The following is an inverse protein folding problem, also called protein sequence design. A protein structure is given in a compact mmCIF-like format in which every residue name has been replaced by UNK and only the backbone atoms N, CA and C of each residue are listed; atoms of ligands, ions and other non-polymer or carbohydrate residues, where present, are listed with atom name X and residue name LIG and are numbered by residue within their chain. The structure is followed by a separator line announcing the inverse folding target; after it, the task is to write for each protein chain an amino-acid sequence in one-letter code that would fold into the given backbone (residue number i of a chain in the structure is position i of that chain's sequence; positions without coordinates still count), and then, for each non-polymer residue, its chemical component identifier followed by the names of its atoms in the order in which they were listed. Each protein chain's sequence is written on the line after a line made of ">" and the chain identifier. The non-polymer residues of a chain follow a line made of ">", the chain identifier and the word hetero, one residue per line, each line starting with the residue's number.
data_IF_143694146326
#
_entry.id   IF_143694146326
#
_cell.length_a   1.000
_cell.length_b   1.000
_cell.length_c   1.000
_cell.angle_alpha   90.00
_cell.angle_beta   90.00
_cell.angle_gamma   90.00
#
_symmetry.space_group_name_H-M   'P 1'
#
loop_
_entity.id
_entity.type
_entity.pdbx_description
1 polymer ?
#
# COMPACT_ATOMS: atom_id res chain seq x y z
N UNK A 1 90.79 -12.15 49.65
CA UNK A 1 89.25 -12.46 49.96
C UNK A 1 88.70 -11.61 50.37
N UNK A 2 88.53 -10.29 50.84
CA UNK A 2 88.13 -9.21 51.09
C UNK A 2 87.46 -8.57 50.00
N UNK A 3 88.24 -8.72 49.16
CA UNK A 3 87.52 -7.39 47.32
C UNK A 3 86.65 -8.21 46.98
N UNK A 4 86.61 -9.58 47.10
CA UNK A 4 85.78 -10.61 46.21
C UNK A 4 84.27 -10.52 47.00
N UNK A 5 84.72 -10.42 48.61
CA UNK A 5 83.00 -10.27 48.66
C UNK A 5 82.56 -8.67 48.69
N UNK A 6 83.35 -7.92 48.60
CA UNK A 6 82.74 -6.68 48.44
C UNK A 6 82.21 -6.37 47.12
N UNK A 7 83.04 -6.65 46.16
CA UNK A 7 82.31 -6.74 44.60
C UNK A 7 80.81 -7.46 44.51
N UNK A 8 81.17 -8.76 45.46
CA UNK A 8 79.96 -9.47 45.27
C UNK A 8 78.30 -8.39 45.91
N UNK A 9 78.60 -8.09 47.47
CA UNK A 9 77.65 -7.13 48.04
C UNK A 9 77.13 -5.99 46.99
N UNK A 10 78.20 -5.25 46.03
CA UNK A 10 77.96 -4.48 45.00
C UNK A 10 76.64 -5.20 44.11
N UNK A 11 76.90 -6.06 43.62
CA UNK A 11 76.20 -7.02 42.71
C UNK A 11 75.16 -7.05 43.12
N UNK A 12 75.16 -7.86 44.22
CA UNK A 12 73.47 -7.95 45.40
C UNK A 12 72.75 -6.54 45.52
N UNK A 13 73.61 -5.60 45.83
CA UNK A 13 72.54 -4.41 46.27
C UNK A 13 72.42 -3.85 44.69
N UNK A 14 72.62 -3.85 43.37
CA UNK A 14 72.43 -3.48 42.36
C UNK A 14 71.42 -4.12 41.89
N UNK A 15 71.58 -5.92 42.28
CA UNK A 15 70.50 -6.76 41.84
C UNK A 15 69.09 -6.12 42.45
N UNK A 16 69.44 -6.19 43.98
CA UNK A 16 68.06 -5.37 44.67
C UNK A 16 67.67 -4.91 44.31
N UNK A 17 68.23 -2.90 44.02
CA UNK A 17 67.21 -2.12 43.53
C UNK A 17 66.93 -2.36 42.15
N UNK A 18 67.25 -2.99 40.90
CA UNK A 18 66.72 -3.89 40.05
C UNK A 18 65.02 -4.23 39.80
N UNK A 19 65.51 -4.79 41.28
CA UNK A 19 63.98 -6.19 41.44
C UNK A 19 62.90 -4.90 41.99
N UNK A 20 63.64 -4.19 43.23
CA UNK A 20 62.43 -3.14 43.79
C UNK A 20 61.55 -2.47 42.71
N UNK A 21 62.80 -1.88 41.94
CA UNK A 21 62.17 -0.83 40.39
C UNK A 21 61.25 -2.35 39.62
N UNK A 22 61.50 -3.28 39.19
CA UNK A 22 60.69 -3.98 38.40
C UNK A 22 59.40 -4.47 39.06
N UNK A 23 59.06 -4.81 40.52
CA UNK A 23 58.64 -5.14 41.89
C UNK A 23 57.65 -3.74 41.38
N UNK A 24 57.94 -2.64 41.85
CA UNK A 24 57.11 -1.14 42.03
C UNK A 24 56.47 -0.81 40.61
N UNK A 25 57.16 -1.13 39.32
CA UNK A 25 56.32 -1.17 38.03
C UNK A 25 55.26 -2.27 37.43
N UNK A 26 55.48 -3.42 38.05
CA UNK A 26 54.51 -4.62 37.78
C UNK A 26 53.53 -3.96 38.85
N UNK A 27 53.12 -3.96 39.95
CA UNK A 27 52.12 -3.17 41.01
C UNK A 27 51.49 -1.96 40.64
N UNK A 28 52.30 -1.22 39.43
CA UNK A 28 51.73 -0.21 39.03
C UNK A 28 50.81 -0.27 37.85
N UNK A 29 51.16 -1.77 37.15
CA UNK A 29 50.60 -1.93 36.02
C UNK A 29 49.25 -2.56 36.75
N UNK A 30 49.40 -3.60 37.88
CA UNK A 30 48.47 -4.48 38.11
C UNK A 30 47.79 -3.45 38.65
N UNK A 31 47.60 -2.34 39.40
CA UNK A 31 47.07 -1.19 39.73
C UNK A 31 45.93 -0.67 38.46
N UNK A 32 46.56 -0.47 37.64
CA UNK A 32 46.00 0.29 36.57
C UNK A 32 44.96 -1.09 35.54
N UNK A 33 45.51 -2.26 35.59
CA UNK A 33 44.53 -3.52 35.10
C UNK A 33 43.23 -3.39 36.02
N UNK A 34 43.71 -3.42 37.67
CA UNK A 34 41.96 -3.18 38.47
C UNK A 34 41.41 -1.99 38.00
N UNK A 35 41.12 -1.17 37.88
CA UNK A 35 41.42 0.00 37.34
C UNK A 35 40.07 -0.07 36.28
N UNK A 36 41.14 -0.46 35.48
CA UNK A 36 40.37 -1.05 34.11
C UNK A 36 39.18 -2.08 34.05
N UNK A 37 39.12 -3.04 35.18
CA UNK A 37 38.17 -4.06 35.38
C UNK A 37 37.19 -3.45 35.91
N UNK A 38 37.50 -2.20 37.30
CA UNK A 38 36.17 -1.80 37.31
C UNK A 38 35.45 -1.38 36.43
N UNK A 39 36.16 -0.14 35.29
CA UNK A 39 35.31 0.43 34.30
C UNK A 39 34.40 -0.26 33.64
N UNK A 40 35.14 -1.26 32.67
CA UNK A 40 34.33 -2.92 32.01
C UNK A 40 33.18 -3.08 33.18
N UNK A 41 33.59 -3.65 34.22
CA UNK A 41 32.70 -4.11 34.71
C UNK A 41 30.91 -3.09 35.03
N UNK A 42 31.26 -2.02 34.90
CA UNK A 42 30.95 -1.02 35.04
C UNK A 42 29.92 -0.48 33.25
N UNK A 43 30.62 -0.53 32.58
CA UNK A 43 30.06 -0.76 30.80
C UNK A 43 29.13 -1.80 31.07
N UNK A 44 29.32 -3.18 31.37
CA UNK A 44 28.72 -4.25 31.16
C UNK A 44 27.57 -4.18 31.73
N UNK A 45 26.93 -3.69 33.10
CA UNK A 45 26.23 -3.28 33.60
C UNK A 45 25.02 -2.53 32.67
N UNK A 46 25.82 -1.44 32.24
CA UNK A 46 25.08 -0.58 31.50
C UNK A 46 24.63 -0.71 30.16
N UNK A 47 25.24 -1.84 30.01
CA UNK A 47 25.34 -2.46 28.58
C UNK A 47 23.60 -3.84 28.43
N UNK A 48 23.98 -4.66 30.06
CA UNK A 48 23.06 -5.38 29.87
C UNK A 48 21.52 -4.70 30.25
N UNK A 49 21.44 -3.88 31.25
CA UNK A 49 20.43 -2.67 31.37
C UNK A 49 20.20 -2.30 29.85
N UNK A 50 20.54 -1.22 28.72
CA UNK A 50 20.34 -1.00 27.62
C UNK A 50 19.59 -2.27 27.01
N UNK A 51 20.25 -3.25 27.10
CA UNK A 51 19.66 -4.60 26.07
C UNK A 51 18.49 -4.75 26.63
N UNK A 52 17.93 -4.46 28.25
CA UNK A 52 16.64 -4.99 28.64
C UNK A 52 15.53 -4.00 28.59
N UNK A 53 16.31 -2.64 27.90
CA UNK A 53 15.47 -1.43 27.91
C UNK A 53 14.79 -1.54 26.11
N UNK A 54 16.18 -1.84 25.57
CA UNK A 54 15.50 -2.36 24.31
C UNK A 54 14.62 -3.28 23.87
N UNK A 55 14.66 -4.79 24.47
CA UNK A 55 13.87 -5.62 24.90
C UNK A 55 12.50 -5.43 24.84
N UNK A 56 12.69 -4.46 26.45
CA UNK A 56 11.08 -4.06 27.02
C UNK A 56 10.23 -3.42 25.61
N UNK A 57 11.17 -1.82 24.89
CA UNK A 57 10.68 -1.61 23.57
C UNK A 57 9.93 -2.04 22.72
N UNK A 58 10.87 -3.43 22.03
CA UNK A 58 10.58 -4.33 21.36
C UNK A 58 9.21 -4.89 21.58
N UNK A 59 9.19 -5.63 23.02
CA UNK A 59 8.15 -6.13 23.06
C UNK A 59 6.39 -4.94 23.25
N UNK A 60 6.71 -4.05 23.46
CA UNK A 60 5.88 -2.83 23.61
C UNK A 60 5.00 -2.24 22.44
N UNK A 61 6.65 -2.31 21.01
CA UNK A 61 6.10 -1.95 19.86
C UNK A 61 5.07 -3.09 19.57
N UNK A 62 5.23 -4.98 19.47
CA UNK A 62 4.72 -5.38 19.28
C UNK A 62 3.59 -5.61 19.17
N UNK A 63 2.95 -5.25 21.11
CA UNK A 63 1.71 -5.55 21.13
C UNK A 63 1.11 -3.91 20.67
N UNK A 64 1.69 -2.75 20.71
CA UNK A 64 1.09 -1.89 19.99
C UNK A 64 0.67 -2.43 18.54
N UNK A 65 1.66 -2.62 17.86
CA UNK A 65 1.20 -3.31 16.04
C UNK A 65 0.09 -4.65 16.29
N UNK A 66 0.17 -5.60 17.22
CA UNK A 66 -0.56 -6.56 17.18
C UNK A 66 -2.06 -6.20 17.61
N UNK A 67 -2.10 -4.88 18.60
CA UNK A 67 -3.66 -3.85 19.06
C UNK A 67 -3.81 -3.15 17.98
N UNK A 68 -3.18 -2.56 17.05
CA UNK A 68 -3.70 -1.51 15.99
C UNK A 68 -4.14 -2.98 14.85
N UNK A 69 -3.83 -3.90 14.59
CA UNK A 69 -4.19 -4.85 13.51
C UNK A 69 -5.17 -5.04 13.79
N UNK A 70 -5.51 -5.60 15.12
CA UNK A 70 -6.93 -6.05 15.50
C UNK A 70 -8.01 -5.14 15.83
N UNK A 71 -7.46 -3.78 15.58
CA UNK A 71 -8.88 -3.05 15.56
C UNK A 71 -8.94 -2.48 14.55
N UNK A 72 -8.00 -2.59 13.29
CA UNK A 72 -8.60 -2.68 12.05
C UNK A 72 -9.10 -4.02 11.62
N UNK A 73 -9.00 -4.89 11.95
CA UNK A 73 -10.04 -5.79 11.44
C UNK A 73 -11.20 -6.00 11.75
N UNK A 74 -11.45 -5.45 13.09
CA UNK A 74 -12.78 -4.98 13.89
C UNK A 74 -13.32 -3.59 13.27
N UNK A 75 -12.72 -2.62 12.20
CA UNK A 75 -13.76 -1.98 11.67
C UNK A 75 -13.93 -2.28 10.20
N UNK A 76 -13.29 -3.29 9.63
CA UNK A 76 -13.67 -3.78 8.35
C UNK A 76 -14.60 -5.07 8.73
N UNK A 77 -14.74 -5.84 10.01
CA UNK A 77 -15.86 -6.46 10.45
C UNK A 77 -17.05 -5.31 10.40
N UNK A 78 -17.01 -4.53 10.87
CA UNK A 78 -18.00 -3.55 11.31
C UNK A 78 -18.71 -3.15 9.72
N UNK A 79 -18.02 -2.70 8.63
CA UNK A 79 -18.40 -2.42 7.71
C UNK A 79 -18.79 -3.15 6.83
N UNK A 80 -18.18 -4.80 6.49
CA UNK A 80 -19.30 -5.70 6.25
C UNK A 80 -20.54 -5.78 6.94
N UNK A 81 -20.15 -5.80 7.93
CA UNK A 81 -21.47 -5.88 8.44
C UNK A 81 -23.08 -4.68 8.07
N UNK A 82 -22.38 -3.22 8.07
CA UNK A 82 -23.20 -2.55 7.98
C UNK A 82 -23.66 -2.39 5.98
N UNK A 83 -22.84 -2.74 5.76
CA UNK A 83 -22.94 -3.39 4.28
C UNK A 83 -23.79 -4.66 4.08
N UNK A 84 -23.88 -5.65 4.91
CA UNK A 84 -24.87 -6.89 4.60
C UNK A 84 -26.16 -6.17 5.43
N UNK A 85 -26.28 -5.67 6.09
CA UNK A 85 -27.33 -5.07 7.07
C UNK A 85 -28.10 -4.43 5.67
N UNK A 86 -27.36 -2.95 4.84
CA UNK A 86 -28.06 -2.40 3.73
C UNK A 86 -28.58 -3.13 3.01
N UNK A 87 -27.84 -4.31 1.96
CA UNK A 87 -28.58 -5.46 1.65
C UNK A 87 -29.55 -6.04 1.75
N UNK A 88 -29.80 -6.50 3.38
CA UNK A 88 -30.60 -7.04 3.52
C UNK A 88 -31.97 -6.56 3.58
N UNK A 89 -32.06 -5.34 4.13
CA UNK A 89 -33.05 -4.36 4.00
C UNK A 89 -33.80 -4.07 2.70
N UNK A 90 -32.81 -3.83 1.65
CA UNK A 90 -33.41 -3.50 0.44
C UNK A 90 -33.51 -5.22 0.03
N UNK A 91 -33.34 -5.90 -0.48
CA UNK A 91 -33.23 -7.40 -0.72
C UNK A 91 -35.28 -7.85 -0.27
N UNK A 92 -35.14 -7.56 1.58
CA UNK A 92 -36.54 -7.49 2.07
C UNK A 92 -37.41 -6.33 1.62
N UNK A 93 -37.19 -5.31 1.50
CA UNK A 93 -38.18 -4.26 0.59
C UNK A 93 -38.29 -5.00 -0.88
N UNK A 94 -37.44 -4.92 -1.35
CA UNK A 94 -37.73 -5.46 -2.80
C UNK A 94 -38.77 -7.12 -3.09
N UNK A 95 -38.29 -7.73 -1.90
CA UNK A 95 -39.75 -8.89 -1.78
C UNK A 95 -41.25 -8.63 -1.00
N UNK A 96 -41.00 -7.75 -0.28
CA UNK A 96 -42.10 -7.28 0.07
C UNK A 96 -42.75 -6.57 -1.18
N UNK A 97 -42.60 -5.54 -1.31
CA UNK A 97 -42.99 -5.32 -2.81
C UNK A 97 -43.74 -6.16 -4.06
N UNK A 98 -42.50 -7.03 -4.21
CA UNK A 98 -43.15 -8.33 -4.92
C UNK A 98 -44.03 -9.33 -4.37
N UNK A 99 -44.57 -9.27 -3.52
CA UNK A 99 -45.54 -10.10 -2.79
C UNK A 99 -46.71 -9.14 -2.64
N UNK A 100 -46.86 -7.76 -2.54
CA UNK A 100 -47.56 -7.06 -2.93
C UNK A 100 -48.45 -6.94 -4.20
N UNK A 101 -46.94 -6.98 -5.40
CA UNK A 101 -47.35 -6.89 -6.54
C UNK A 101 -47.83 -8.06 -6.99
N UNK A 102 -47.74 -9.13 -6.48
CA UNK A 102 -47.84 -11.22 -6.65
C UNK A 102 -49.77 -11.04 -6.23
N UNK A 103 -50.65 -10.17 -5.42
CA UNK A 103 -51.77 -10.84 -4.84
C UNK A 103 -52.37 -9.79 -5.92
N UNK A 104 -52.50 -9.18 -7.37
CA UNK A 104 -52.95 -8.61 -8.00
C UNK A 104 -53.02 -9.60 -9.30
N UNK A 105 -52.61 -10.48 -9.93
CA UNK A 105 -53.27 -11.02 -11.00
C UNK A 105 -53.92 -12.68 -10.99
N UNK A 106 -55.23 -12.71 -10.70
CA UNK A 106 -55.86 -13.62 -10.94
C UNK A 106 -55.80 -13.48 -12.88
N UNK A 107 -55.49 -14.84 -12.89
CA UNK A 107 -56.01 -15.19 -14.29
C UNK A 107 -54.48 -15.78 -15.14
N UNK A 108 -54.33 -16.82 -15.28
CA UNK A 108 -53.57 -17.67 -16.02
C UNK A 108 -54.21 -18.11 -17.82
N UNK A 109 -53.57 -18.44 -18.67
CA UNK A 109 -53.38 -19.77 -19.03
C UNK A 109 -51.62 -19.76 -20.00
N UNK A 110 -51.05 -20.78 -19.72
CA UNK A 110 -50.86 -22.14 -19.98
C UNK A 110 -50.38 -22.08 -21.52
N UNK A 111 -49.16 -22.26 -21.91
CA UNK A 111 -48.36 -22.85 -23.37
C UNK A 111 -47.05 -22.99 -22.85
N UNK A 112 -46.85 -23.87 -23.00
CA UNK A 112 -45.23 -25.50 -23.29
C UNK A 112 -43.81 -24.03 -24.25
N UNK A 113 -43.35 -24.95 -23.66
CA UNK A 113 -41.31 -24.19 -24.27
C UNK A 113 -41.15 -24.92 -25.49
N UNK A 114 -40.38 -23.61 -26.28
CA UNK A 114 -39.37 -24.17 -27.50
C UNK A 114 -38.23 -23.87 -27.40
N UNK A 115 -37.31 -24.26 -27.56
CA UNK A 115 -35.63 -24.43 -27.49
C UNK A 115 -35.34 -23.97 -28.81
N UNK A 116 -34.08 -23.34 -28.92
CA UNK A 116 -33.59 -22.63 -29.77
C UNK A 116 -32.87 -21.00 -29.57
N UNK A 117 -31.76 -20.62 -29.82
CA UNK A 117 -30.63 -20.82 -30.64
C UNK A 117 -29.47 -20.15 -30.07
N UNK A 118 -28.55 -20.75 -30.12
CA UNK A 118 -26.97 -20.63 -29.54
C UNK A 118 -26.37 -19.48 -30.68
N UNK A 119 -26.07 -18.30 -30.71
CA UNK A 119 -24.69 -17.53 -31.40
C UNK A 119 -24.69 -16.48 -30.67
N UNK A 120 -23.65 -15.72 -30.53
CA UNK A 120 -22.09 -15.64 -30.99
C UNK A 120 -21.49 -14.75 -30.40
N UNK A 121 -19.77 -15.09 -30.22
CA UNK A 121 -19.13 -13.73 -29.80
C UNK A 121 -17.99 -13.19 -31.15
N UNK A 122 -18.64 -12.06 -30.97
CA UNK A 122 -17.24 -11.71 -31.67
C UNK A 122 -15.94 -10.96 -30.96
N UNK A 123 -14.84 -12.27 -30.59
CA UNK A 123 -13.54 -11.88 -30.43
C UNK A 123 -12.99 -10.87 -31.62
N UNK A 124 -12.68 -10.01 -31.13
CA UNK A 124 -11.52 -8.80 -31.97
C UNK A 124 -10.38 -8.77 -31.50
N UNK A 125 -9.27 -9.64 -31.59
CA UNK A 125 -8.28 -8.51 -31.64
C UNK A 125 -7.48 -8.32 -33.12
N UNK A 126 -7.35 -7.50 -32.91
CA UNK A 126 -6.25 -6.99 -33.77
C UNK A 126 -5.30 -5.14 -33.37
N UNK A 127 -3.56 -5.92 -33.56
CA UNK A 127 -2.75 -5.22 -33.38
C UNK A 127 -2.33 -4.09 -34.40
N UNK A 128 -2.36 -2.93 -33.92
CA UNK A 128 -2.29 -1.98 -35.53
C UNK A 128 -1.22 -1.18 -35.09
N UNK A 129 0.05 -1.55 -35.32
CA UNK A 129 1.08 -0.51 -35.20
C UNK A 129 1.28 0.30 -35.62
N UNK A 130 1.41 1.75 -35.15
CA UNK A 130 2.24 3.30 -35.48
C UNK A 130 3.32 3.40 -33.90
N UNK A 131 4.00 3.96 -34.68
CA UNK A 131 5.46 4.44 -34.39
C UNK A 131 5.21 5.37 -33.37
N UNK A 132 5.92 5.84 -31.83
CA UNK A 132 5.54 7.00 -31.23
C UNK A 132 6.28 8.41 -31.36
N UNK A 133 5.51 8.87 -31.71
CA UNK A 133 6.51 10.60 -31.71
C UNK A 133 6.43 10.57 -30.58
N UNK A 134 8.15 10.74 -30.17
CA UNK A 134 8.26 11.26 -28.96
C UNK A 134 8.76 12.79 -28.94
N UNK A 135 8.17 13.38 -28.16
CA UNK A 135 8.10 14.64 -27.70
C UNK A 135 9.22 14.84 -26.74
N UNK A 136 9.78 15.94 -27.19
CA UNK A 136 11.41 16.53 -26.40
C UNK A 136 11.38 17.76 -25.77
N UNK A 137 10.61 17.87 -24.63
CA UNK A 137 10.76 18.33 -23.51
C UNK A 137 12.18 19.73 -23.33
N UNK A 138 12.53 20.81 -23.70
CA UNK A 138 13.56 21.34 -23.29
C UNK A 138 13.12 22.17 -22.05
N UNK A 139 14.58 21.60 -20.77
CA UNK A 139 14.50 21.94 -19.83
C UNK A 139 15.61 23.12 -19.97
N UNK A 140 15.54 24.43 -18.64
CA UNK A 140 16.43 25.79 -18.76
C UNK A 140 17.93 25.50 -18.36
N UNK A 141 17.90 24.27 -18.27
CA UNK A 141 19.61 24.25 -17.45
C UNK A 141 20.29 22.62 -17.76
N UNK A 142 19.83 22.00 -18.60
CA UNK A 142 20.16 20.80 -18.36
C UNK A 142 19.89 19.27 -19.55
N UNK A 143 20.65 18.40 -19.58
CA UNK A 143 20.44 17.68 -20.71
C UNK A 143 19.19 17.27 -21.11
N UNK A 144 18.99 17.35 -22.56
CA UNK A 144 18.03 16.59 -23.15
C UNK A 144 17.71 15.10 -22.81
N UNK A 145 16.26 15.13 -21.94
CA UNK A 145 15.55 13.91 -21.91
C UNK A 145 15.08 13.27 -23.06
N UNK A 146 15.44 12.36 -23.58
CA UNK A 146 14.57 12.01 -25.46
C UNK A 146 13.42 10.55 -24.12
N UNK A 147 12.09 10.64 -23.60
CA UNK A 147 11.70 9.99 -23.18
C UNK A 147 10.60 9.39 -24.40
N UNK A 148 11.21 8.18 -24.33
CA UNK A 148 10.50 7.00 -24.91
C UNK A 148 9.17 6.39 -24.50
N UNK A 149 8.10 7.10 -25.14
CA UNK A 149 6.98 6.89 -24.63
C UNK A 149 6.26 5.26 -24.56
N UNK A 150 6.39 4.81 -23.76
CA UNK A 150 5.36 3.22 -23.46
C UNK A 150 4.13 3.76 -23.25
N UNK A 151 3.40 2.65 -24.03
CA UNK A 151 2.20 2.59 -24.96
C UNK A 151 0.56 2.71 -23.58
N UNK A 152 1.20 3.17 -22.22
CA UNK A 152 0.29 3.11 -21.39
C UNK A 152 -0.06 4.58 -20.92
N UNK A 153 0.74 5.61 -21.26
CA UNK A 153 0.84 7.14 -20.93
C UNK A 153 -0.16 7.82 -22.17
N UNK A 154 -1.56 7.59 -22.83
CA UNK A 154 -2.26 8.13 -23.81
C UNK A 154 -3.43 8.61 -22.84
N UNK A 155 -3.43 9.03 -21.71
CA UNK A 155 -4.62 10.32 -20.93
C UNK A 155 -3.79 11.37 -21.01
N UNK A 156 -3.91 12.05 -21.32
CA UNK A 156 -5.31 13.43 -21.46
C UNK A 156 -4.27 14.92 -20.76
N UNK A 157 -3.16 15.44 -21.65
CA UNK A 157 -2.43 16.67 -22.10
C UNK A 157 -2.72 16.86 -23.17
N UNK A 158 -3.78 17.20 -23.54
CA UNK A 158 -3.92 18.06 -24.70
C UNK A 158 -3.63 19.57 -24.56
N UNK A 159 -3.27 20.60 -24.93
CA UNK A 159 -3.91 21.83 -24.90
C UNK A 159 -5.15 22.82 -24.69
N UNK A 160 -5.57 22.92 -23.77
CA UNK A 160 -6.93 23.04 -23.06
C UNK A 160 -6.71 24.57 -24.23
N UNK A 161 -7.91 24.65 -24.73
CA UNK A 161 -8.54 25.64 -25.69
C UNK A 161 -9.28 26.45 -25.00
N UNK A 162 -9.42 26.97 -23.80
CA UNK A 162 -10.00 27.68 -22.54
C UNK A 162 -11.11 28.95 -23.79
N UNK A 163 -12.54 28.85 -23.78
CA UNK A 163 -13.34 30.44 -23.87
C UNK A 163 -12.58 30.83 -22.76
N UNK A 164 -12.35 32.50 -23.27
CA UNK A 164 -12.24 33.70 -22.84
C UNK A 164 -13.71 34.07 -22.70
N UNK A 165 -14.47 34.75 -21.18
CA UNK A 165 -15.25 35.56 -21.20
C UNK A 165 -17.15 34.94 -20.98
N UNK A 166 -17.34 34.58 -19.68
CA UNK A 166 -18.47 34.68 -18.61
C UNK A 166 -18.62 36.16 -18.20
N UNK A 167 -18.19 36.78 -18.80
CA UNK A 167 -19.34 38.19 -18.49
C UNK A 167 -19.78 38.61 -19.54
N UNK A 168 -21.48 38.13 -19.74
CA UNK A 168 -22.21 39.35 -20.74
C UNK A 168 -23.59 38.42 -20.35
N UNK A 169 -24.15 39.50 -19.12
CA UNK A 169 -25.53 39.33 -18.71
C UNK A 169 -26.32 40.39 -19.58
N UNK A 170 -27.42 40.19 -20.61
CA UNK A 170 -28.06 40.76 -20.68
C UNK A 170 -28.43 41.06 -22.49
N UNK A 171 -28.91 40.05 -23.27
CA UNK A 171 -30.29 40.85 -23.79
C UNK A 171 -31.03 39.28 -24.89
N UNK A 172 -32.21 39.59 -24.55
CA UNK A 172 -32.88 37.89 -24.67
C UNK A 172 -33.46 37.40 -26.12
N UNK A 173 -33.62 36.16 -26.15
CA UNK A 173 -35.26 35.86 -26.56
C UNK A 173 -35.15 34.26 -26.25
N UNK A 174 -36.26 34.00 -26.58
CA UNK A 174 -36.48 32.39 -26.53
C UNK A 174 -36.02 31.84 -27.99
N UNK A 175 -35.19 31.59 -28.19
CA UNK A 175 -35.30 30.30 -29.34
C UNK A 175 -35.78 28.86 -29.33
N UNK A 176 -36.82 29.14 -30.08
CA UNK A 176 -37.89 27.24 -30.18
C UNK A 176 -36.83 26.64 -31.07
N UNK A 177 -36.13 25.63 -30.05
CA UNK A 177 -35.63 24.48 -31.41
C UNK A 177 -36.75 23.43 -30.74
N UNK A 178 -37.49 23.18 -32.06
CA UNK A 178 -38.78 22.42 -31.98
C UNK A 178 -37.96 20.64 -31.80
N UNK A 179 -38.12 19.76 -30.89
CA UNK A 179 -38.22 18.43 -30.95
C UNK A 179 -39.19 17.91 -32.05
N UNK A 180 -39.07 17.46 -33.25
CA UNK A 180 -39.69 17.06 -34.16
C UNK A 180 -40.31 15.81 -33.75
N UNK A 181 -41.50 15.45 -33.29
CA UNK A 181 -41.97 13.94 -32.87
C UNK A 181 -41.41 13.15 -33.70
N UNK A 182 -40.20 12.76 -33.64
CA UNK A 182 -39.92 11.10 -33.72
C UNK A 182 -41.03 9.95 -32.66
N UNK A 183 -41.51 9.29 -33.05
CA UNK A 183 -42.52 8.37 -32.47
C UNK A 183 -40.70 7.09 -32.01
N UNK A 184 -40.21 7.28 -31.22
CA UNK A 184 -39.45 6.40 -30.99
C UNK A 184 -40.10 5.59 -29.97
N UNK A 185 -40.26 4.16 -30.41
CA UNK A 185 -40.55 3.12 -29.41
C UNK A 185 -40.74 2.96 -27.91
N UNK A 186 -41.45 3.42 -27.40
CA UNK A 186 -41.34 3.24 -26.22
C UNK A 186 -40.51 2.47 -25.13
N UNK A 187 -40.58 1.09 -25.78
CA UNK A 187 -40.08 -0.06 -25.57
C UNK A 187 -39.15 -0.37 -25.75
N UNK A 188 -38.59 0.15 -26.80
CA UNK A 188 -36.99 0.75 -26.85
C UNK A 188 -35.92 1.38 -26.18
N UNK A 189 -36.40 2.25 -25.95
CA UNK A 189 -35.94 3.45 -24.66
C UNK A 189 -36.59 2.78 -23.24
N UNK A 190 -37.20 2.15 -23.02
CA UNK A 190 -37.44 1.16 -21.47
C UNK A 190 -36.33 -0.02 -21.66
N UNK A 191 -36.22 -0.73 -22.87
CA UNK A 191 -35.01 -1.43 -22.97
C UNK A 191 -33.58 -1.05 -22.72
N UNK A 192 -33.26 -0.01 -23.43
CA UNK A 192 -32.24 0.35 -23.71
C UNK A 192 -31.50 1.10 -22.32
N UNK A 193 -32.52 1.64 -21.55
CA UNK A 193 -32.75 1.58 -19.62
C UNK A 193 -32.09 0.59 -18.96
N UNK A 194 -32.57 -0.63 -19.64
CA UNK A 194 -32.79 -1.82 -18.47
C UNK A 194 -31.38 -2.28 -18.92
N UNK A 195 -30.67 -2.09 -20.19
CA UNK A 195 -29.64 -2.28 -20.57
C UNK A 195 -28.11 -1.88 -19.62
N UNK A 196 -28.12 -0.15 -19.53
CA UNK A 196 -27.77 0.79 -18.91
C UNK A 196 -27.67 -0.02 -17.12
N UNK A 197 -28.76 0.12 -16.60
CA UNK A 197 -28.95 -0.28 -15.23
C UNK A 197 -28.65 -2.01 -15.20
N UNK A 198 -28.29 -2.66 -16.11
CA UNK A 198 -27.80 -3.93 -15.93
C UNK A 198 -26.26 -3.86 -16.24
N UNK A 199 -25.70 -3.18 -16.93
CA UNK A 199 -24.61 -3.02 -16.65
C UNK A 199 -23.75 -2.43 -15.93
N UNK A 200 -24.30 -0.68 -14.96
CA UNK A 200 -23.75 -0.47 -13.98
C UNK A 200 -24.16 -1.35 -12.65
N UNK A 201 -25.05 -2.54 -12.86
CA UNK A 201 -25.42 -3.53 -11.46
C UNK A 201 -23.90 -4.67 -12.24
N UNK A 202 -23.99 -4.99 -12.85
CA UNK A 202 -22.95 -5.57 -13.18
C UNK A 202 -21.42 -5.18 -13.11
N UNK A 203 -21.22 -3.52 -13.46
CA UNK A 203 -20.01 -3.08 -12.70
C UNK A 203 -19.76 -3.20 -11.50
N UNK A 204 -20.86 -2.64 -10.72
CA UNK A 204 -20.51 -2.74 -9.41
C UNK A 204 -20.78 -4.24 -8.60
N UNK A 205 -20.66 -5.04 -9.56
CA UNK A 205 -20.19 -6.51 -8.58
C UNK A 205 -18.57 -6.79 -9.58
N UNK A 206 -18.45 -6.64 -10.46
CA UNK A 206 -17.12 -6.60 -10.78
C UNK A 206 -15.99 -5.46 -10.00
N UNK A 207 -16.62 -4.44 -9.63
CA UNK A 207 -15.70 -3.43 -9.01
C UNK A 207 -15.29 -4.07 -7.43
N UNK A 208 -15.82 -4.61 -6.67
CA UNK A 208 -15.42 -4.95 -5.29
C UNK A 208 -14.29 -6.15 -5.60
N UNK A 209 -14.81 -6.73 -6.80
CA UNK A 209 -13.57 -7.96 -6.56
C UNK A 209 -12.41 -7.72 -7.19
N UNK A 210 -12.30 -6.48 -8.23
CA UNK A 210 -11.68 -5.93 -8.63
C UNK A 210 -10.27 -5.46 -7.55
N UNK A 211 -10.90 -4.57 -6.64
CA UNK A 211 -10.54 -3.73 -5.31
C UNK A 211 -9.60 -4.86 -4.56
N UNK A 212 -10.43 -5.95 -4.10
CA UNK A 212 -9.98 -7.18 -3.26
C UNK A 212 -8.69 -7.65 -3.61
N UNK A 213 -8.71 -8.37 -5.34
CA UNK A 213 -7.85 -9.04 -5.75
C UNK A 213 -6.54 -7.72 -5.79
N UNK A 214 -6.64 -6.87 -6.59
CA UNK A 214 -5.43 -5.20 -6.03
C UNK A 214 -4.97 -5.13 -4.80
N UNK A 215 -5.72 -4.85 -3.96
CA UNK A 215 -5.14 -5.10 -2.37
C UNK A 215 -4.48 -6.43 -2.13
N UNK A 216 -5.23 -7.46 -2.72
CA UNK A 216 -4.54 -8.92 -2.06
C UNK A 216 -2.94 -8.80 -3.28
N UNK A 217 -2.74 -8.33 -4.17
CA UNK A 217 -1.71 -8.77 -5.34
C UNK A 217 -0.50 -7.66 -4.41
N UNK A 218 -1.29 -6.41 -3.83
CA UNK A 218 -0.15 -5.10 -3.03
C UNK A 218 0.27 -5.61 -1.52
N UNK A 219 -0.55 -6.61 -0.93
CA UNK A 219 -0.09 -7.28 0.03
C UNK A 219 1.15 -8.04 -0.09
N UNK A 220 0.69 -9.04 -0.96
CA UNK A 220 1.67 -9.89 -1.60
C UNK A 220 3.05 -9.10 -1.82
N UNK A 221 3.16 -8.53 -2.88
CA UNK A 221 4.34 -7.36 -3.08
C UNK A 221 4.95 -6.91 -1.72
N UNK A 222 4.42 -6.60 -1.12
CA UNK A 222 4.76 -5.63 0.29
C UNK A 222 5.75 -6.51 1.12
N UNK A 223 4.80 -7.92 1.43
CA UNK A 223 5.43 -9.26 2.08
C UNK A 223 7.03 -9.30 1.21
N UNK A 224 6.80 -9.76 0.15
CA UNK A 224 8.19 -9.92 -0.80
C UNK A 224 9.20 -8.58 -0.49
N UNK A 225 8.77 -7.35 -0.55
CA UNK A 225 9.56 -6.25 -0.34
C UNK A 225 10.17 -6.52 1.44
N UNK A 226 9.23 -7.00 2.20
CA UNK A 226 9.88 -7.09 3.53
C UNK A 226 10.48 -8.06 3.74
N UNK A 227 10.73 -9.56 2.80
CA UNK A 227 11.93 -10.62 2.99
C UNK A 227 12.83 -9.45 2.87
N UNK A 228 14.49 -9.67 3.52
CA UNK A 228 15.62 -8.78 3.33
C UNK A 228 15.94 -10.13 1.89
N UNK A 229 16.39 -9.76 0.81
CA UNK A 229 17.15 -10.31 0.16
C UNK A 229 18.64 -10.48 0.24
N UNK A 230 18.64 -11.84 1.17
CA UNK A 230 20.07 -12.21 1.54
C UNK A 230 20.64 -12.63 -0.45
N UNK A 231 21.16 -11.76 -0.97
CA UNK A 231 22.09 -11.92 -1.53
C UNK A 231 24.26 -11.60 -0.98
#
# INVERSE_FOLDING_TARGET
>A
MTDNLEEENKALRTKVSILEGELLRRNAECAKLRDEMERLERIAKLYDAQCGTVSSLQSALESSRAAHASALETIERMKRRERDEVYSRLVTGVRSRLAEAGEVSGVVPSGVPTAMTLASLPRNMEAGTRAPAGGVVKTSSGAQVVCNSSPISSIGFGPANRPSNLLSVMHGTPSHCAVVGNVVDEENEVAHLMEMVKEEAMMNIMYPEVADAEERQLRERLEALKQPKMS
#
